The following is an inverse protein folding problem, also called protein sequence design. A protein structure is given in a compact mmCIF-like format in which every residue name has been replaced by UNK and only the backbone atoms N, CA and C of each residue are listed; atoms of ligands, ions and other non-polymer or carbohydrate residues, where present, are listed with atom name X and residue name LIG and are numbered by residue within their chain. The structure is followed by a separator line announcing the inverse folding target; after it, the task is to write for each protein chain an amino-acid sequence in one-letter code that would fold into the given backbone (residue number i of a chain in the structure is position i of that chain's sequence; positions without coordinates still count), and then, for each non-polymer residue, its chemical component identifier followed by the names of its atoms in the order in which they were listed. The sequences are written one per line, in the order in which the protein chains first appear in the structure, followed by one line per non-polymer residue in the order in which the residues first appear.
data_IF_072711134134
#
_entry.id   IF_072711134134
#
_cell.length_a   1.000
_cell.length_b   1.000
_cell.length_c   1.000
_cell.angle_alpha   90.00
_cell.angle_beta   90.00
_cell.angle_gamma   90.00
#
_symmetry.space_group_name_H-M   'P 1'
#
loop_
_entity.id
_entity.type
_entity.pdbx_description
1 polymer ?
#
# COMPACT_ATOMS: atom_id res chain seq x y z
N UNK A 1 -11.25 14.74 -5.75
CA UNK A 1 -11.05 14.03 -6.66
C UNK A 1 -11.04 13.02 -6.87
N UNK A 2 -11.53 11.76 -7.75
CA UNK A 2 -11.77 10.47 -7.87
C UNK A 2 -11.29 9.76 -9.06
N UNK A 3 -10.36 9.14 -9.44
CA UNK A 3 -9.88 9.15 -10.89
C UNK A 3 -9.68 7.28 -10.97
N UNK A 4 -10.49 6.39 -11.57
CA UNK A 4 -10.18 4.75 -11.71
C UNK A 4 -11.23 4.32 -11.37
N UNK A 5 -12.26 4.83 -10.08
CA UNK A 5 -12.82 4.41 -9.33
C UNK A 5 -13.52 2.63 -9.94
N UNK A 6 -14.23 2.54 -11.07
CA UNK A 6 -14.65 1.99 -11.71
C UNK A 6 -13.59 0.51 -12.16
N UNK A 7 -12.53 0.37 -11.79
CA UNK A 7 -11.33 -0.47 -11.96
C UNK A 7 -11.61 -1.23 -11.10
N UNK A 8 -11.76 -0.76 -9.80
CA UNK A 8 -11.78 -1.29 -8.47
C UNK A 8 -12.88 -2.83 -8.57
N UNK A 9 -11.92 -4.26 -7.95
CA UNK A 9 -13.29 -5.42 -8.27
C UNK A 9 -14.15 -5.25 -7.47
N UNK A 10 -15.28 -5.91 -7.38
CA UNK A 10 -16.97 -5.80 -6.86
C UNK A 10 -15.93 -6.73 -4.84
N UNK A 11 -15.36 -7.65 -5.56
CA UNK A 11 -15.17 -8.54 -4.85
C UNK A 11 -13.74 -8.17 -4.17
N UNK A 12 -12.86 -9.24 -3.92
CA UNK A 12 -11.92 -9.11 -2.81
C UNK A 12 -10.69 -8.35 -3.68
N UNK A 13 -10.23 -7.22 -2.97
CA UNK A 13 -9.14 -6.74 -4.21
C UNK A 13 -8.35 -6.53 -2.59
N UNK A 14 -6.57 -6.35 -3.29
CA UNK A 14 -5.55 -5.48 -2.45
C UNK A 14 -5.41 -4.71 -2.51
N UNK A 15 -6.14 -3.33 -1.86
CA UNK A 15 -5.35 -1.72 -2.38
C UNK A 15 -4.07 -1.62 -1.99
N UNK A 16 -3.34 -1.31 -2.75
CA UNK A 16 -1.42 -0.94 -2.58
C UNK A 16 -1.28 0.66 -2.61
N UNK A 17 -1.32 1.31 -1.80
CA UNK A 17 -1.23 2.42 -1.47
C UNK A 17 0.24 3.69 -1.34
N UNK A 18 0.76 4.94 -1.87
CA UNK A 18 1.47 5.02 -1.14
C UNK A 18 0.95 5.96 0.10
N UNK A 19 1.96 6.75 1.00
CA UNK A 19 1.61 7.38 2.43
C UNK A 19 1.88 8.19 2.39
N UNK A 20 1.69 9.48 2.57
CA UNK A 20 1.96 11.00 2.78
C UNK A 20 1.53 11.54 3.92
N UNK A 21 0.19 11.14 4.26
CA UNK A 21 -0.63 11.83 5.22
C UNK A 21 -1.23 10.87 6.09
N UNK A 22 -1.75 11.47 7.61
CA UNK A 22 -2.70 10.42 8.10
C UNK A 22 -4.13 10.22 7.68
N UNK A 23 -4.16 11.47 7.04
CA UNK A 23 -5.67 11.25 6.19
C UNK A 23 -5.77 10.17 4.74
N UNK A 24 -5.09 9.67 4.23
CA UNK A 24 -4.67 9.21 3.52
C UNK A 24 -5.93 7.88 2.80
N UNK A 25 -5.81 7.18 4.35
CA UNK A 25 -7.08 5.79 4.91
C UNK A 25 -8.32 6.44 4.55
N UNK A 26 -8.82 7.78 4.89
CA UNK A 26 -9.79 7.92 5.22
C UNK A 26 -10.45 8.59 3.55
N UNK A 27 -9.43 9.04 2.78
CA UNK A 27 -9.36 9.59 1.74
C UNK A 27 -9.72 8.23 0.77
N UNK A 28 -9.04 7.64 1.22
CA UNK A 28 -9.32 6.18 -0.16
C UNK A 28 -10.75 5.73 0.16
N UNK A 29 -10.60 5.60 1.19
CA UNK A 29 -12.26 4.51 1.73
C UNK A 29 -13.40 5.89 1.12
N UNK A 30 -13.17 6.87 1.67
CA UNK A 30 -14.34 7.79 1.04
C UNK A 30 -14.10 7.96 -0.77
N UNK A 31 -13.60 7.63 -0.96
CA UNK A 31 -13.31 7.86 -2.79
C UNK A 31 -13.65 6.37 -3.70
N UNK A 32 -13.24 5.61 -2.46
CA UNK A 32 -13.51 4.03 -2.74
C UNK A 32 -15.67 3.82 -2.70
N UNK A 33 -15.62 4.57 -1.75
CA UNK A 33 -17.47 4.24 -1.61
C UNK A 33 -17.70 2.63 -1.66
N UNK A 34 -17.31 1.85 -1.01
CA UNK A 34 -17.50 0.38 -1.41
C UNK A 34 -18.94 -0.23 -0.33
N UNK A 35 -19.58 -1.00 -0.72
CA UNK A 35 -20.62 -1.67 0.09
C UNK A 35 -19.88 -2.60 1.04
N UNK A 36 -18.99 -3.11 0.49
CA UNK A 36 -18.00 -4.17 1.51
C UNK A 36 -17.34 -3.66 2.62
N UNK A 37 -16.93 -4.08 3.25
CA UNK A 37 -16.14 -3.23 4.30
C UNK A 37 -14.58 -3.41 3.99
N UNK A 38 -13.68 -2.22 4.40
CA UNK A 38 -12.64 -2.33 3.79
C UNK A 38 -11.67 -2.12 5.01
N UNK A 39 -10.86 -3.55 4.99
CA UNK A 39 -9.90 -3.61 6.04
C UNK A 39 -8.62 -3.02 5.56
N UNK A 40 -7.68 -2.32 6.84
CA UNK A 40 -6.43 -1.72 6.93
C UNK A 40 -5.83 -2.15 7.95
N UNK A 41 -4.85 -2.07 7.34
CA UNK A 41 -3.72 -2.06 8.21
C UNK A 41 -2.79 -0.94 8.93
N UNK A 42 -2.98 -1.16 9.96
CA UNK A 42 -2.34 0.22 10.96
C UNK A 42 -1.57 -0.46 11.79
N UNK A 43 -0.43 0.59 12.35
CA UNK A 43 0.54 0.67 13.31
C UNK A 43 -0.33 0.36 15.00
N UNK A 44 0.24 -0.46 15.57
CA UNK A 44 -0.60 -0.89 17.14
C UNK A 44 -0.43 0.30 17.81
N UNK A 45 0.90 1.17 17.80
CA UNK A 45 1.00 2.11 18.70
C UNK A 45 0.12 3.55 18.38
N UNK A 46 -0.38 3.53 17.39
CA UNK A 46 -2.01 4.37 16.45
C UNK A 46 -2.90 3.98 17.57
N UNK A 47 -3.51 2.72 18.23
CA UNK A 47 -4.68 2.74 19.13
C UNK A 47 -4.55 3.21 20.77
N UNK A 48 -2.59 3.83 20.64
CA UNK A 48 -2.66 4.48 21.95
C UNK A 48 -3.06 6.08 21.83
N UNK A 49 -3.29 6.13 20.65
CA UNK A 49 -3.75 7.87 20.29
C UNK A 49 -5.14 8.19 20.96
N UNK A 50 -5.55 8.91 21.58
CA UNK A 50 -6.41 9.69 21.66
C UNK A 50 -7.53 10.09 20.51
N UNK A 51 -8.74 9.79 21.03
CA UNK A 51 -9.69 9.99 19.85
C UNK A 51 -9.43 8.86 18.34
N UNK A 52 -8.16 8.98 18.08
CA UNK A 52 -8.18 8.06 16.95
C UNK A 52 -8.20 6.58 17.34
N UNK A 53 -7.64 6.33 18.29
CA UNK A 53 -7.71 5.11 18.89
C UNK A 53 -9.41 4.13 18.53
N UNK A 54 -10.10 5.23 19.42
CA UNK A 54 -11.49 5.18 19.16
C UNK A 54 -12.14 5.24 17.90
N UNK A 55 -11.55 5.97 16.89
CA UNK A 55 -12.60 5.94 15.19
C UNK A 55 -11.99 5.06 14.90
N UNK A 56 -10.40 4.43 15.10
CA UNK A 56 -10.22 2.99 14.88
C UNK A 56 -10.59 1.60 15.21
N UNK A 57 -11.35 2.02 16.40
CA UNK A 57 -12.07 0.62 16.83
C UNK A 57 -13.66 0.72 15.98
N UNK A 58 -14.01 1.29 15.18
CA UNK A 58 -15.30 1.26 14.67
C UNK A 58 -14.93 0.76 13.06
N UNK A 59 -13.29 0.71 12.96
CA UNK A 59 -13.22 0.39 11.62
C UNK A 59 -12.48 -0.94 11.74
N UNK A 60 -12.88 -2.19 10.93
CA UNK A 60 -12.07 -3.63 11.45
C UNK A 60 -10.97 -3.43 10.77
N UNK A 61 -9.72 -2.81 11.68
CA UNK A 61 -8.30 -2.42 11.50
C UNK A 61 -7.38 -3.89 11.79
N UNK A 62 -7.07 -4.17 11.06
CA UNK A 62 -5.49 -5.05 11.51
C UNK A 62 -4.14 -4.62 11.85
N UNK A 63 -4.21 -4.67 13.49
CA UNK A 63 -2.96 -3.98 13.79
C UNK A 63 -1.52 -5.10 13.75
N UNK A 64 -0.43 -4.09 13.50
CA UNK A 64 0.80 -4.31 12.72
C UNK A 64 1.87 -3.77 14.08
N UNK A 65 2.45 -4.64 14.58
CA UNK A 65 3.61 -4.20 15.00
C UNK A 65 5.12 -3.82 13.98
N UNK A 66 5.50 -3.31 14.06
CA UNK A 66 7.17 -2.81 13.23
C UNK A 66 7.96 -3.70 13.81
N UNK A 67 8.90 -4.59 13.07
CA UNK A 67 9.88 -5.79 13.64
C UNK A 67 9.72 -6.68 13.90
N UNK A 68 8.31 -7.22 14.13
CA UNK A 68 8.15 -8.42 14.78
C UNK A 68 7.36 -9.16 13.48
N UNK A 69 7.98 -10.74 13.34
CA UNK A 69 7.33 -11.56 12.77
C UNK A 69 5.81 -11.63 13.59
N UNK A 70 4.66 -11.38 12.72
CA UNK A 70 3.92 -11.67 13.39
C UNK A 70 2.68 -12.59 11.85
N UNK A 71 2.64 -13.91 12.36
CA UNK A 71 2.26 -15.02 10.95
C UNK A 71 0.74 -14.27 11.07
N UNK A 72 0.09 -14.41 12.35
CA UNK A 72 -1.16 -14.02 12.64
C UNK A 72 -1.62 -13.07 11.98
N UNK A 73 -0.98 -11.61 11.39
CA UNK A 73 -1.25 -10.86 11.02
C UNK A 73 -1.49 -11.05 9.32
N UNK A 74 -0.62 -11.47 9.13
CA UNK A 74 -0.73 -12.57 7.40
C UNK A 74 -2.15 -13.16 7.36
N UNK A 75 -2.24 -14.30 8.49
CA UNK A 75 -3.41 -15.08 8.27
C UNK A 75 -4.49 -14.37 8.15
N UNK A 76 -4.59 -13.95 9.25
CA UNK A 76 -5.82 -12.20 9.18
C UNK A 76 -6.06 -12.06 7.90
N UNK A 77 -5.13 -11.28 7.48
CA UNK A 77 -5.39 -10.17 6.07
C UNK A 77 -5.78 -11.71 5.02
N UNK A 78 -5.04 -12.41 4.63
CA UNK A 78 -5.30 -13.62 3.72
C UNK A 78 -6.52 -13.83 3.65
N UNK A 79 -7.20 -14.50 4.84
CA UNK A 79 -8.32 -15.09 5.24
C UNK A 79 -9.57 -13.67 4.74
N UNK A 80 -9.12 -12.43 5.64
CA UNK A 80 -10.04 -11.16 4.72
C UNK A 80 -10.28 -11.71 3.20
N UNK A 81 -8.89 -11.46 2.66
CA UNK A 81 -9.32 -10.99 0.88
C UNK A 81 -10.08 -12.30 0.76
N UNK A 82 -9.55 -13.62 0.98
CA UNK A 82 -10.35 -15.13 0.52
C UNK A 82 -12.09 -14.52 0.60
N UNK A 83 -12.08 -14.21 2.05
CA UNK A 83 -14.05 -14.15 2.56
C UNK A 83 -14.33 -12.98 1.33
N UNK A 84 -13.43 -12.32 0.80
CA UNK A 84 -13.82 -11.49 -0.21
C UNK A 84 -13.59 -10.31 -0.03
N UNK A 85 -13.50 -9.56 1.18
CA UNK A 85 -13.20 -8.28 1.88
C UNK A 85 -11.87 -7.60 0.80
N UNK A 86 -11.79 -6.09 1.08
CA UNK A 86 -11.18 -5.53 0.41
C UNK A 86 -10.00 -5.29 1.56
N UNK A 87 -8.45 -5.37 1.35
CA UNK A 87 -7.68 -5.00 2.41
C UNK A 87 -6.62 -3.99 1.98
N UNK A 88 -6.90 -2.73 2.57
CA UNK A 88 -5.71 -1.52 2.12
C UNK A 88 -4.13 -1.44 3.12
N UNK A 89 -3.60 -1.50 2.08
CA UNK A 89 -2.15 -1.83 2.62
C UNK A 89 -0.85 -0.43 2.03
N UNK A 90 -0.58 0.18 2.95
CA UNK A 90 0.43 1.50 2.47
C UNK A 90 2.13 0.27 2.18
N UNK A 91 2.58 1.04 1.23
CA UNK A 91 3.44 -0.11 0.24
C UNK A 91 4.61 0.26 1.54
N UNK A 92 5.05 1.23 1.29
CA UNK A 92 5.93 1.88 2.11
C UNK A 92 6.57 1.90 3.36
N UNK A 93 5.50 1.29 3.97
CA UNK A 93 5.17 0.82 5.18
C UNK A 93 5.34 2.01 6.73
N UNK A 94 5.83 3.38 5.81
CA UNK A 94 6.12 4.42 6.47
C UNK A 94 5.52 5.82 6.31
N UNK A 95 5.04 6.80 6.46
CA UNK A 95 4.70 8.09 5.87
C UNK A 95 5.69 8.80 4.91
N UNK A 96 5.81 8.91 4.19
CA UNK A 96 7.01 9.67 3.24
C UNK A 96 6.38 10.67 2.57
N UNK A 97 7.19 12.09 3.15
CA UNK A 97 7.11 13.38 3.00
C UNK A 97 7.70 13.45 1.66
N UNK A 98 7.75 13.94 0.20
CA UNK A 98 8.73 14.25 -0.31
C UNK A 98 9.96 13.07 -0.97
N UNK A 99 11.02 13.78 -0.22
CA UNK A 99 12.44 13.29 -0.90
C UNK A 99 13.11 12.05 -0.34
N UNK A 100 12.39 11.21 0.27
CA UNK A 100 12.92 9.97 1.12
C UNK A 100 12.14 8.95 0.16
N UNK A 101 13.72 8.74 -0.16
CA UNK A 101 13.63 7.12 -1.79
C UNK A 101 13.41 5.82 0.07
N UNK A 102 12.04 5.19 0.16
CA UNK A 102 11.82 4.33 0.31
C UNK A 102 11.61 3.21 -0.21
N UNK A 103 12.18 2.12 -0.04
CA UNK A 103 11.91 0.95 -0.40
C UNK A 103 10.62 0.57 -0.01
N UNK A 104 10.02 -0.20 -1.25
CA UNK A 104 8.42 -0.98 -1.06
C UNK A 104 8.79 -1.91 0.14
N UNK A 105 7.85 -2.36 1.04
CA UNK A 105 7.82 -3.62 2.00
C UNK A 105 7.04 -4.73 1.05
N UNK A 106 7.68 -5.84 1.25
CA UNK A 106 7.63 -7.20 0.80
C UNK A 106 6.18 -7.41 1.14
N UNK A 107 5.29 -7.40 2.16
CA UNK A 107 3.97 -8.18 2.96
C UNK A 107 3.02 -8.10 2.10
N UNK A 108 2.72 -6.66 1.11
CA UNK A 108 1.53 -6.89 0.01
C UNK A 108 1.78 -7.95 -0.65
N UNK A 109 3.39 -8.20 -1.55
CA UNK A 109 3.69 -9.28 -2.54
C UNK A 109 2.97 -10.69 -2.01
N UNK A 110 3.55 -10.95 -0.37
CA UNK A 110 3.52 -12.29 -0.04
C UNK A 110 1.96 -12.57 0.25
N UNK A 111 0.97 -11.16 0.66
CA UNK A 111 -0.33 -11.36 0.74
C UNK A 111 -0.91 -11.84 -0.04
N UNK A 112 -0.57 -10.73 -1.69
CA UNK A 112 -1.23 -11.12 -2.88
C UNK A 112 -1.16 -12.81 -3.33
N UNK A 113 0.40 -13.17 -3.44
CA UNK A 113 0.64 -14.60 -3.71
C UNK A 113 0.06 -15.69 -3.21
N UNK A 114 -0.35 -15.47 -1.73
CA UNK A 114 -1.06 -16.31 -0.84
C UNK A 114 -2.52 -16.07 -0.99
N UNK A 115 -3.14 -14.98 -1.31
CA UNK A 115 -4.69 -14.84 -1.18
C UNK A 115 -4.93 -15.08 -2.79
N UNK A 116 -4.29 -15.20 -3.68
CA UNK A 116 -3.96 -14.88 -4.98
C UNK A 116 -5.02 -13.57 -5.25
N UNK A 117 -5.35 -12.68 -4.34
CA UNK A 117 -6.30 -11.38 -4.78
C UNK A 117 -5.65 -10.93 -5.52
N UNK A 118 -6.23 -9.80 -6.33
CA UNK A 118 -5.71 -8.73 -7.52
C UNK A 118 -4.88 -7.64 -6.83
N UNK A 119 -4.17 -6.70 -7.29
CA UNK A 119 -3.17 -6.08 -6.45
C UNK A 119 -4.13 -4.51 -7.37
N UNK A 120 -4.40 -4.05 -6.53
CA UNK A 120 -5.02 -2.68 -7.42
C UNK A 120 -4.64 -1.41 -6.87
N UNK A 121 -3.25 -0.91 -7.70
CA UNK A 121 -2.23 0.21 -7.37
C UNK A 121 -3.30 1.67 -6.77
N UNK A 122 -2.60 2.21 -6.15
CA UNK A 122 -4.07 3.29 -5.57
C UNK A 122 -2.55 4.74 -5.29
N UNK A 123 -2.87 6.06 -5.85
CA UNK A 123 -2.03 6.87 -5.34
C UNK A 123 -3.00 7.67 -4.85
N UNK A 124 -2.72 8.71 -3.62
CA UNK A 124 -2.73 10.18 -3.00
C UNK A 124 -2.21 10.88 -3.31
N UNK A 125 -3.15 12.00 -3.95
CA UNK A 125 -1.84 13.43 -3.98
C UNK A 125 -0.94 13.91 -2.57
N UNK A 126 0.36 13.98 -2.72
CA UNK A 126 1.55 13.66 -2.15
C UNK A 126 1.33 15.29 -1.75
N UNK A 127 1.95 15.88 -1.01
CA UNK A 127 2.68 17.56 -1.08
C UNK A 127 1.61 18.04 -0.74
N UNK A 128 0.53 17.76 0.37
CA UNK A 128 -0.66 18.53 0.10
C UNK A 128 -0.70 19.91 1.20
N UNK A 129 -0.54 21.00 0.79
CA UNK A 129 -1.20 21.90 1.47
C UNK A 129 -2.51 22.43 1.87
N UNK A 130 -2.85 23.11 2.83
CA UNK A 130 -4.08 23.32 3.54
C UNK A 130 -5.33 24.02 2.35
N UNK A 131 -6.36 23.17 2.02
CA UNK A 131 -7.12 23.59 1.05
C UNK A 131 -6.72 23.26 -0.25
N UNK A 132 -6.11 22.47 -0.27
CA UNK A 132 -5.72 21.88 -1.50
C UNK A 132 -6.30 21.08 -2.16
N UNK A 133 -6.94 20.55 -3.26
CA UNK A 133 -7.78 18.93 -3.32
C UNK A 133 -7.00 17.89 -3.15
N UNK A 134 -7.84 16.95 -2.98
CA UNK A 134 -6.77 15.27 -2.72
C UNK A 134 -7.50 14.60 -3.45
N UNK A 135 -6.59 14.60 -4.50
CA UNK A 135 -7.20 13.55 -5.81
C UNK A 135 -6.78 11.76 -5.14
N UNK A 136 -7.10 11.31 -5.32
CA UNK A 136 -7.29 10.03 -4.99
C UNK A 136 -7.33 9.02 -6.80
N UNK A 137 -5.94 8.23 -7.04
CA UNK A 137 -6.08 7.48 -8.26
C UNK A 137 -6.17 6.13 -8.34
N UNK A 138 -7.13 5.23 -8.75
CA UNK A 138 -7.21 3.62 -8.75
C UNK A 138 -6.41 3.57 -9.89
N UNK A 139 -5.66 2.58 -10.08
CA UNK A 139 -5.20 1.86 -11.37
C UNK A 139 -5.77 0.49 -11.66
N UNK A 140 -5.50 0.20 -12.70
CA UNK A 140 -6.15 -1.11 -13.20
C UNK A 140 -5.47 -2.40 -12.30
N UNK A 141 -6.01 -3.21 -12.32
CA UNK A 141 -5.96 -4.36 -11.51
C UNK A 141 -5.34 -5.73 -11.93
N UNK A 142 -4.09 -6.39 -11.36
CA UNK A 142 -3.87 -7.28 -11.41
C UNK A 142 -3.39 -8.47 -10.72
N UNK A 143 -2.14 -9.29 -10.88
CA UNK A 143 -2.14 -10.64 -10.22
C UNK A 143 -0.61 -10.71 -10.30
N UNK A 144 -0.13 -11.22 -8.48
CA UNK A 144 1.34 -11.39 -8.71
C UNK A 144 1.04 -12.76 -9.04
N UNK A 145 2.05 -13.48 -9.98
CA UNK A 145 1.86 -14.70 -10.48
C UNK A 145 3.68 -15.36 -10.86
N UNK A 146 4.00 -16.26 -10.98
CA UNK A 146 4.81 -16.71 -11.09
C UNK A 146 6.06 -16.41 -10.65
N UNK A 147 5.86 -16.49 -8.86
CA UNK A 147 7.32 -15.75 -8.03
C UNK A 147 6.61 -16.80 -7.02
N UNK A 148 8.01 -17.43 -6.46
CA UNK A 148 8.17 -18.40 -5.71
C UNK A 148 8.22 -16.80 -3.84
N UNK A 149 6.78 -17.26 -2.99
CA UNK A 149 6.86 -16.52 -1.88
C UNK A 149 8.87 -16.74 -1.16
N UNK A 150 9.75 -17.80 -1.29
CA UNK A 150 11.19 -17.51 -1.12
C UNK A 150 12.16 -17.41 -2.02
N UNK A 151 11.38 -16.59 -2.93
CA UNK A 151 12.60 -15.46 -3.57
C UNK A 151 12.35 -14.34 -2.97
N UNK A 152 13.21 -14.35 -2.10
CA UNK A 152 13.31 -12.63 -1.52
C UNK A 152 13.64 -11.84 -3.07
N UNK A 153 14.55 -11.86 -3.80
CA UNK A 153 14.90 -10.74 -4.63
C UNK A 153 13.39 -10.89 -5.55
N UNK A 154 12.89 -11.45 -5.96
CA UNK A 154 11.64 -11.55 -6.80
C UNK A 154 10.68 -10.35 -6.24
N UNK A 155 10.17 -11.87 -4.95
CA UNK A 155 9.84 -10.39 -4.51
C UNK A 155 9.94 -9.03 -3.86
N UNK A 156 11.35 -8.57 -3.63
CA UNK A 156 11.52 -7.25 -3.74
C UNK A 156 11.31 -6.84 -4.91
N UNK A 157 11.55 -7.31 -5.76
CA UNK A 157 11.55 -6.59 -7.29
C UNK A 157 9.84 -6.35 -7.83
N UNK A 158 9.18 -6.94 -7.12
CA UNK A 158 7.52 -7.20 -7.55
C UNK A 158 7.03 -5.95 -6.37
N UNK A 159 7.51 -5.74 -5.19
CA UNK A 159 7.39 -4.81 -4.75
C UNK A 159 7.64 -3.29 -5.11
N UNK A 160 9.01 -3.34 -5.59
CA UNK A 160 9.47 -2.21 -6.12
C UNK A 160 8.12 -1.88 -7.57
N UNK A 161 8.47 -2.80 -8.08
CA UNK A 161 7.77 -2.32 -9.23
C UNK A 161 6.38 -2.16 -9.08
N UNK A 162 5.74 -2.70 -8.20
CA UNK A 162 4.18 -2.19 -7.57
C UNK A 162 4.19 -0.32 -7.02
N UNK A 163 5.69 -0.60 -6.32
CA UNK A 163 5.43 1.33 -5.46
C UNK A 163 5.85 1.98 -7.18
N UNK A 164 7.02 1.72 -7.97
CA UNK A 164 6.45 2.71 -9.17
C UNK A 164 5.26 2.60 -9.78
N UNK A 165 4.57 1.79 -9.72
CA UNK A 165 2.91 1.42 -10.80
C UNK A 165 2.18 3.09 -9.88
N UNK A 166 1.98 2.53 -8.59
CA UNK A 166 1.49 3.26 -7.57
C UNK A 166 1.89 5.04 -7.74
N UNK A 167 2.84 5.54 -8.08
CA UNK A 167 3.58 6.39 -8.15
C UNK A 167 3.83 7.08 -10.03
N UNK A 168 3.61 6.54 -10.49
CA UNK A 168 3.50 6.36 -12.22
C UNK A 168 1.73 7.04 -12.27
N UNK A 169 0.66 6.45 -11.56
CA UNK A 169 -0.41 6.65 -11.69
C UNK A 169 -0.77 8.33 -11.05
N UNK A 170 -0.19 9.26 -10.20
CA UNK A 170 -0.09 10.49 -9.97
C UNK A 170 1.37 11.51 -10.73
N UNK A 171 1.38 11.13 -11.92
CA UNK A 171 1.93 11.31 -12.58
C UNK A 171 3.35 11.96 -12.21
N UNK A 172 4.05 11.75 -10.65
CA UNK A 172 5.06 11.35 -9.93
C UNK A 172 5.79 10.46 -10.50
N UNK A 173 6.57 10.58 -11.58
CA UNK A 173 7.56 9.60 -11.71
C UNK A 173 8.82 9.15 -10.79
N UNK A 174 8.93 8.21 -10.70
CA UNK A 174 9.93 8.17 -9.44
C UNK A 174 11.61 8.72 -10.51
N UNK A 175 11.96 9.48 -10.22
CA UNK A 175 13.08 10.21 -10.55
C UNK A 175 14.00 8.66 -10.12
N UNK A 176 14.63 7.95 -10.71
CA UNK A 176 15.66 7.15 -10.57
C UNK A 176 15.47 6.14 -8.74
N UNK A 177 15.08 4.90 -9.03
CA UNK A 177 15.47 3.63 -8.32
C UNK A 177 16.78 3.33 -8.30
N UNK A 178 17.11 3.76 -9.76
CA UNK A 178 18.79 3.39 -9.89
C UNK A 178 19.75 4.47 -9.43
N UNK A 179 20.01 4.03 -8.51
CA UNK A 179 21.21 4.59 -7.36
C UNK A 179 22.33 3.44 -8.13
N UNK A 180 22.80 3.65 -9.56
CA UNK A 180 24.23 2.98 -9.57
C UNK A 180 25.04 3.93 -8.57
N UNK A 181 25.33 2.94 -7.77
CA UNK A 181 27.26 2.91 -7.36
C UNK A 181 28.00 2.78 -8.25
N UNK A 182 27.66 3.47 -9.53
CA UNK A 182 28.98 3.52 -10.53
C UNK A 182 30.17 4.56 -9.90
N UNK A 183 30.43 4.68 -9.41
CA UNK A 183 31.49 5.37 -8.77
C UNK A 183 32.58 5.27 -8.02
N UNK A 184 33.22 3.55 -8.19
CA UNK A 184 34.84 3.43 -8.06
C UNK A 184 35.46 2.19 -8.88
N UNK A 185 35.39 2.40 -9.85
CA UNK A 185 36.52 1.87 -10.49
C UNK A 185 37.25 3.11 -11.95
N UNK A 186 38.28 3.51 -11.75
CA UNK A 186 38.96 3.90 -12.52
C UNK A 186 39.49 4.90 -11.68
N UNK A 187 41.04 4.78 -10.91
CA UNK A 187 42.47 5.36 -10.53
C UNK A 187 43.26 4.59 -10.17
N UNK A 188 44.00 4.25 -10.70
CA UNK A 188 45.39 3.40 -10.34
C UNK A 188 45.81 2.44 -10.66
#
# INVERSE_FOLDING_TARGET
RIHGQELVPVGCALLCANHSGMADPIWIMLALNSPKMIRILAKEELRRVPFLGWVMEKFDIIFVRRGAHQPEVYEKSTEALRAGDKLLVFVEGTRCNGDKHVRAKTGAVHMALESGAPVVPVYVTRNRTPFCPVDVYFGAPYKIEDISQNDHAACHAAADAMLETIYKLGGDGHADLSGEDSGLLLRG
#
